data_IF_299368600107
#
_entry.id   IF_299368600107
#
_cell.length_a   1.000
_cell.length_b   1.000
_cell.length_c   1.000
_cell.angle_alpha   90.00
_cell.angle_beta   90.00
_cell.angle_gamma   90.00
#
_symmetry.space_group_name_H-M   'P 1'
#
loop_
_entity.id
_entity.type
_entity.pdbx_description
1 polymer ?
#
# COMPACT_ATOMS: atom_id res chain seq x y z
N UNK A 1 17.56 -32.68 102.70
CA UNK A 1 17.36 -32.75 101.33
C UNK A 1 17.77 -31.28 100.74
N UNK A 2 19.01 -30.96 100.26
CA UNK A 2 19.51 -29.45 100.13
C UNK A 2 18.62 -28.99 99.18
N UNK A 3 18.53 -27.54 99.46
CA UNK A 3 18.36 -26.51 98.36
C UNK A 3 18.56 -26.56 96.71
N UNK A 4 19.84 -27.21 96.90
CA UNK A 4 20.33 -27.87 95.56
C UNK A 4 19.59 -28.57 94.43
N UNK A 5 18.91 -29.55 95.31
CA UNK A 5 17.76 -30.78 94.30
C UNK A 5 16.80 -29.67 93.88
N UNK A 6 16.56 -28.94 95.04
CA UNK A 6 15.22 -28.32 94.61
C UNK A 6 15.22 -27.12 92.80
N UNK A 7 16.77 -26.49 93.27
CA UNK A 7 16.79 -25.46 92.17
C UNK A 7 17.54 -26.04 90.98
N UNK A 8 17.92 -27.94 90.69
CA UNK A 8 17.69 -28.89 89.67
C UNK A 8 17.07 -29.39 89.17
N UNK A 9 15.84 -29.69 90.16
CA UNK A 9 14.65 -29.73 89.27
C UNK A 9 13.60 -28.75 88.38
N UNK A 10 13.84 -27.81 89.44
CA UNK A 10 12.98 -26.66 88.59
C UNK A 10 13.87 -26.22 87.53
N UNK A 11 15.09 -26.49 87.48
CA UNK A 11 16.07 -26.02 86.12
C UNK A 11 15.53 -26.91 85.12
N UNK A 12 15.89 -28.34 85.53
CA UNK A 12 15.05 -29.94 84.48
C UNK A 12 13.71 -28.98 84.05
N UNK A 13 12.74 -28.83 84.75
CA UNK A 13 11.74 -28.47 84.53
C UNK A 13 11.75 -27.39 83.25
N UNK A 14 12.02 -26.09 83.41
CA UNK A 14 12.14 -25.02 82.51
C UNK A 14 13.14 -25.44 80.89
N UNK A 15 13.77 -26.69 81.41
CA UNK A 15 14.55 -27.25 79.84
C UNK A 15 13.38 -27.95 79.15
N UNK A 16 12.13 -28.83 80.20
CA UNK A 16 11.46 -29.00 78.96
C UNK A 16 10.19 -28.21 78.77
N UNK A 17 10.04 -27.40 79.37
CA UNK A 17 9.16 -26.09 79.14
C UNK A 17 9.78 -25.87 78.03
N UNK A 18 10.91 -25.25 77.86
CA UNK A 18 11.33 -24.43 76.58
C UNK A 18 11.58 -26.18 75.17
N UNK A 19 12.19 -26.75 75.42
CA UNK A 19 12.10 -28.22 74.50
C UNK A 19 10.91 -27.74 74.33
N UNK A 20 9.61 -28.17 74.65
CA UNK A 20 8.36 -27.88 74.60
C UNK A 20 7.68 -27.39 73.32
N UNK A 21 8.09 -25.88 74.48
CA UNK A 21 8.03 -24.76 73.22
C UNK A 21 8.48 -24.26 72.07
N UNK A 22 9.42 -24.48 71.95
CA UNK A 22 10.56 -25.32 70.34
C UNK A 22 10.14 -25.82 69.91
N UNK A 23 9.75 -27.23 70.18
CA UNK A 23 9.02 -27.97 69.42
C UNK A 23 7.77 -27.82 69.20
N UNK A 24 6.75 -27.32 69.84
CA UNK A 24 5.36 -26.66 69.51
C UNK A 24 5.95 -25.37 68.41
N UNK A 25 6.52 -24.90 68.76
CA UNK A 25 7.11 -23.77 67.60
C UNK A 25 7.54 -24.39 66.02
N UNK A 26 8.72 -24.86 66.35
CA UNK A 26 8.93 -25.92 64.87
C UNK A 26 8.17 -26.69 64.42
N UNK A 27 6.55 -27.23 64.80
CA UNK A 27 5.78 -28.02 64.70
C UNK A 27 4.63 -27.04 64.04
N UNK A 28 4.05 -25.88 64.59
CA UNK A 28 3.12 -25.45 64.60
C UNK A 28 3.18 -23.90 63.81
N UNK A 29 4.76 -23.27 64.26
CA UNK A 29 4.85 -22.47 62.96
C UNK A 29 6.31 -22.20 62.04
N UNK A 30 5.44 -22.98 60.88
CA UNK A 30 6.00 -23.09 59.52
C UNK A 30 5.51 -22.15 58.74
N UNK A 31 6.46 -20.95 58.25
CA UNK A 31 6.00 -20.09 57.57
C UNK A 31 4.70 -19.97 56.56
N UNK A 32 3.42 -20.11 57.04
CA UNK A 32 2.60 -20.72 56.15
C UNK A 32 1.98 -19.28 55.05
N UNK A 33 3.14 -18.47 54.47
CA UNK A 33 3.18 -17.61 53.25
C UNK A 33 3.74 -18.39 52.01
N UNK A 34 2.89 -18.47 51.25
CA UNK A 34 3.15 -19.03 49.42
C UNK A 34 3.69 -17.72 48.47
N UNK A 35 4.35 -17.62 47.87
CA UNK A 35 4.45 -16.65 46.90
C UNK A 35 4.03 -16.74 45.99
N UNK A 36 3.06 -16.04 45.13
CA UNK A 36 1.84 -16.42 43.74
C UNK A 36 3.27 -16.23 42.48
N UNK A 37 3.48 -17.43 41.86
CA UNK A 37 3.70 -17.28 40.83
C UNK A 37 3.28 -16.26 39.62
N UNK A 38 4.26 -16.58 38.67
CA UNK A 38 4.10 -15.17 37.47
C UNK A 38 3.36 -16.75 36.81
N UNK A 39 1.94 -16.43 36.16
CA UNK A 39 1.20 -16.84 35.13
C UNK A 39 0.83 -16.72 33.89
N UNK A 40 1.22 -15.21 33.56
CA UNK A 40 0.80 -14.67 32.59
C UNK A 40 1.06 -15.57 31.34
N UNK A 41 0.61 -15.78 30.41
CA UNK A 41 1.09 -16.25 29.01
C UNK A 41 1.17 -18.10 29.05
N UNK A 42 0.96 -18.73 30.62
CA UNK A 42 1.50 -19.52 30.42
C UNK A 42 0.03 -20.49 30.24
N UNK A 43 0.28 -21.71 29.56
CA UNK A 43 -1.06 -23.09 29.55
C UNK A 43 -1.46 -23.07 30.87
N UNK A 44 -2.86 -23.29 31.13
CA UNK A 44 -3.78 -23.68 32.57
C UNK A 44 -3.04 -24.76 33.24
N UNK A 45 -2.62 -25.85 32.43
CA UNK A 45 -2.37 -26.53 32.95
C UNK A 45 -0.83 -26.40 33.73
N UNK A 46 -0.03 -25.79 33.22
CA UNK A 46 1.33 -25.22 33.35
C UNK A 46 1.34 -24.23 35.03
N UNK A 47 0.04 -23.33 34.72
CA UNK A 47 -0.10 -22.21 35.57
C UNK A 47 -0.92 -23.18 36.70
N UNK A 48 -1.91 -24.16 37.09
CA UNK A 48 -2.19 -24.61 37.96
C UNK A 48 -1.27 -25.80 38.83
N UNK A 49 -0.32 -26.10 37.75
CA UNK A 49 0.93 -26.84 38.53
C UNK A 49 1.52 -25.63 39.21
N UNK A 50 2.32 -24.87 38.70
CA UNK A 50 2.56 -23.74 39.40
C UNK A 50 2.44 -23.41 40.93
N UNK A 51 0.83 -22.82 40.57
CA UNK A 51 -0.12 -22.89 41.92
C UNK A 51 0.27 -23.99 43.17
N UNK A 52 0.19 -25.11 42.68
CA UNK A 52 -0.23 -26.25 43.22
C UNK A 52 1.12 -26.65 44.23
N UNK A 53 2.42 -26.12 43.13
CA UNK A 53 3.68 -26.16 43.89
C UNK A 53 3.81 -25.27 44.60
N UNK A 54 3.74 -23.97 45.02
CA UNK A 54 3.24 -22.91 46.01
C UNK A 54 2.34 -23.23 46.95
N UNK A 55 1.62 -23.85 46.78
CA UNK A 55 0.28 -24.81 48.04
C UNK A 55 -0.92 -23.54 47.93
N UNK A 56 -0.99 -22.92 46.36
CA UNK A 56 -1.99 -21.93 46.45
C UNK A 56 -3.52 -22.94 45.66
N UNK A 57 -4.16 -22.22 45.86
CA UNK A 57 -5.59 -22.98 45.12
C UNK A 57 -5.71 -22.19 43.82
N UNK A 58 -6.19 -22.90 42.50
CA UNK A 58 -6.66 -22.05 41.58
C UNK A 58 -8.01 -21.97 41.30
N UNK A 59 -8.55 -20.93 40.94
CA UNK A 59 -9.85 -20.65 40.28
C UNK A 59 -10.22 -20.43 39.11
N UNK A 60 -10.74 -21.28 38.15
CA UNK A 60 -10.40 -20.62 36.44
C UNK A 60 -12.06 -20.27 36.07
N UNK A 61 -11.37 -18.83 35.67
CA UNK A 61 -12.52 -18.55 34.80
C UNK A 61 -12.04 -18.30 33.27
N UNK A 62 -12.96 -18.54 32.27
CA UNK A 62 -12.69 -18.49 31.03
C UNK A 62 -13.59 -17.22 30.20
N UNK A 63 -12.16 -16.55 30.22
CA UNK A 63 -13.26 -15.42 28.96
C UNK A 63 -12.79 -15.62 27.93
N UNK A 64 -13.43 -14.48 26.75
CA UNK A 64 -13.10 -14.65 25.42
C UNK A 64 -12.16 -13.88 25.18
N UNK A 65 -10.94 -14.01 24.50
CA UNK A 65 -9.75 -13.74 24.31
C UNK A 65 -9.05 -14.32 22.55
N UNK A 66 -8.84 -13.23 21.99
CA UNK A 66 -7.49 -13.81 20.84
C UNK A 66 -6.52 -14.76 21.06
N UNK A 67 -6.21 -14.95 21.96
CA UNK A 67 -4.74 -15.32 22.75
C UNK A 67 -5.49 -17.17 22.04
N UNK A 68 -4.80 -17.85 22.41
CA UNK A 68 -4.67 -19.57 22.19
C UNK A 68 -5.67 -20.43 23.32
N UNK A 69 -6.07 -21.03 22.56
CA UNK A 69 -7.00 -21.31 24.02
C UNK A 69 -6.69 -21.98 25.15
N UNK A 70 -6.80 -21.95 26.41
CA UNK A 70 -6.38 -22.42 27.71
C UNK A 70 -4.58 -21.84 28.01
N UNK A 71 -4.55 -20.54 27.42
CA UNK A 71 -3.46 -19.39 27.59
C UNK A 71 -4.25 -18.56 28.91
N UNK A 72 -3.40 -18.66 30.03
CA UNK A 72 -3.51 -17.53 31.28
C UNK A 72 -3.42 -16.23 30.29
N UNK A 73 -4.76 -15.04 30.40
CA UNK A 73 -4.41 -13.69 30.56
C UNK A 73 -4.59 -12.67 31.04
N UNK A 74 -4.80 -13.65 32.28
CA UNK A 74 -4.47 -12.82 33.66
C UNK A 74 -4.56 -13.45 34.65
N UNK A 75 -4.40 -12.68 35.97
CA UNK A 75 -4.36 -12.84 37.34
C UNK A 75 -4.85 -11.90 37.77
N UNK A 76 -5.49 -12.21 38.99
CA UNK A 76 -6.09 -11.46 40.31
C UNK A 76 -5.01 -10.83 41.33
N UNK A 77 -3.90 -11.71 41.39
CA UNK A 77 -2.58 -10.83 42.40
C UNK A 77 -1.46 -10.91 41.66
N UNK A 78 -0.86 -9.87 41.97
CA UNK A 78 0.67 -10.21 41.00
C UNK A 78 1.55 -10.96 41.52
N UNK A 79 2.58 -11.36 40.18
CA UNK A 79 3.64 -11.92 40.81
C UNK A 79 4.49 -11.67 41.59
N UNK A 80 5.10 -12.71 42.76
CA UNK A 80 6.06 -12.24 43.71
C UNK A 80 5.06 -11.73 44.88
N UNK A 81 3.85 -11.46 44.76
CA UNK A 81 3.08 -10.95 46.18
C UNK A 81 3.29 -12.26 47.35
N UNK A 82 3.04 -12.09 48.45
CA UNK A 82 3.18 -13.27 49.35
C UNK A 82 1.88 -13.27 50.24
N UNK A 83 1.25 -14.38 50.06
CA UNK A 83 -0.29 -15.02 50.22
C UNK A 83 0.17 -15.96 51.41
N UNK A 84 -1.19 -16.27 52.05
CA UNK A 84 -0.91 -17.05 52.78
C UNK A 84 -1.73 -18.56 52.13
N UNK A 85 -0.41 -19.79 52.66
CA UNK A 85 -0.96 -21.42 51.95
C UNK A 85 -2.61 -21.61 52.00
N UNK A 86 -3.40 -21.87 50.87
CA UNK A 86 -4.48 -22.56 50.10
C UNK A 86 -5.45 -21.43 49.77
N UNK A 87 -4.61 -19.92 50.04
CA UNK A 87 -5.20 -18.81 49.23
C UNK A 87 -5.73 -19.54 47.58
N UNK A 88 -6.65 -18.80 47.64
CA UNK A 88 -7.21 -19.20 46.08
C UNK A 88 -6.85 -18.16 45.06
N UNK A 89 -6.54 -18.66 43.86
CA UNK A 89 -6.00 -17.34 42.65
C UNK A 89 -6.70 -17.69 41.63
N UNK A 90 -7.17 -16.41 41.17
CA UNK A 90 -8.26 -16.23 40.51
C UNK A 90 -7.45 -16.32 38.88
N UNK A 91 -7.43 -16.77 37.91
CA UNK A 91 -6.80 -17.26 36.80
C UNK A 91 -7.64 -17.14 35.91
N UNK A 92 -7.66 -15.93 34.84
CA UNK A 92 -8.15 -15.82 34.07
C UNK A 92 -7.91 -16.39 32.33
N UNK A 93 -8.17 -17.47 31.56
CA UNK A 93 -7.45 -18.20 30.61
C UNK A 93 -8.62 -17.71 29.46
N UNK A 94 -7.91 -17.98 28.62
CA UNK A 94 -8.86 -17.53 26.54
C UNK A 94 -9.50 -19.32 26.58
N UNK A 95 -10.48 -18.90 25.85
CA UNK A 95 -11.65 -19.78 25.66
C UNK A 95 -11.26 -20.27 23.90
N UNK A 96 -10.08 -19.39 23.29
CA UNK A 96 -9.65 -19.40 22.29
C UNK A 96 -10.48 -18.45 21.76
N UNK A 97 -10.29 -17.93 20.58
CA UNK A 97 -10.75 -16.63 20.58
C UNK A 97 -11.09 -17.61 18.85
N UNK A 98 -12.65 -18.15 18.27
CA UNK A 98 -12.22 -17.21 16.54
C UNK A 98 -11.75 -16.77 15.93
N UNK A 99 -10.44 -17.27 15.47
CA UNK A 99 -9.21 -16.63 14.54
C UNK A 99 -10.13 -16.48 13.54
N UNK A 100 -11.03 -15.26 12.70
CA UNK A 100 -10.73 -14.93 11.32
C UNK A 100 -10.19 -14.23 10.91
N UNK A 101 -9.80 -14.52 9.80
CA UNK A 101 -8.89 -13.83 8.50
C UNK A 101 -9.69 -12.48 8.35
N UNK A 102 -8.92 -11.40 8.63
CA UNK A 102 -9.90 -10.30 8.29
C UNK A 102 -9.11 -9.80 6.74
N UNK A 103 -10.92 -9.55 5.55
CA UNK A 103 -10.80 -9.32 4.37
C UNK A 103 -10.08 -8.10 4.06
N UNK A 104 -9.17 -8.22 2.53
CA UNK A 104 -8.96 -6.73 2.30
C UNK A 104 -10.15 -5.98 1.04
N UNK A 105 -10.08 -4.94 2.28
CA UNK A 105 -11.20 -4.22 1.88
C UNK A 105 -10.61 -2.55 1.06
N UNK A 106 -9.64 -2.59 0.94
CA UNK A 106 -8.64 -2.28 0.40
C UNK A 106 -9.22 -1.53 -1.14
N UNK A 107 -9.11 -0.08 -1.55
CA UNK A 107 -9.78 -0.04 -3.16
C UNK A 107 -10.96 -0.05 -3.22
N UNK A 108 -11.99 -0.85 -2.89
CA UNK A 108 -13.57 -0.57 -2.76
C UNK A 108 -13.78 0.62 -2.33
N UNK A 109 -15.42 0.46 -2.96
CA UNK A 109 -16.40 1.66 -2.49
C UNK A 109 -16.60 1.37 -1.05
N UNK A 110 -17.00 2.49 -0.06
CA UNK A 110 -16.89 2.63 1.36
C UNK A 110 -18.32 1.20 1.50
N UNK A 111 -19.40 1.39 0.84
CA UNK A 111 -20.76 0.59 1.09
C UNK A 111 -19.84 -0.91 1.01
N UNK A 112 -19.47 -1.02 -0.08
CA UNK A 112 -19.01 -2.77 -0.80
C UNK A 112 -18.14 -3.52 0.28
N UNK A 113 -17.23 -2.77 1.16
CA UNK A 113 -15.93 -2.28 1.76
C UNK A 113 -16.21 -3.18 3.36
N UNK A 114 -17.90 -2.52 3.67
CA UNK A 114 -18.49 -2.73 4.94
C UNK A 114 -19.49 -3.77 4.76
N UNK A 115 -20.25 -4.56 3.49
CA UNK A 115 -20.70 -5.19 3.29
C UNK A 115 -19.88 -6.74 3.46
N UNK A 116 -18.71 -6.18 2.92
CA UNK A 116 -17.78 -7.91 2.72
C UNK A 116 -17.08 -8.17 3.84
N UNK A 117 -16.88 -7.18 5.23
CA UNK A 117 -16.74 -7.08 6.52
C UNK A 117 -17.67 -7.56 7.35
N UNK A 118 -19.06 -7.06 6.94
CA UNK A 118 -20.23 -7.64 7.58
C UNK A 118 -20.35 -9.15 7.51
N UNK A 119 -20.17 -9.59 5.67
CA UNK A 119 -20.15 -10.72 5.81
C UNK A 119 -18.97 -12.09 6.20
N UNK A 120 -18.13 -11.29 6.30
CA UNK A 120 -17.03 -12.12 7.25
C UNK A 120 -16.99 -11.99 8.46
N UNK A 121 -18.36 -11.58 8.98
CA UNK A 121 -18.31 -11.52 10.76
C UNK A 121 -17.89 -10.05 11.27
N UNK A 122 -17.25 -9.19 10.85
CA UNK A 122 -16.02 -8.11 11.40
C UNK A 122 -17.59 -6.47 11.25
N UNK A 123 -17.00 -6.03 12.31
CA UNK A 123 -17.91 -4.48 12.62
C UNK A 123 -17.09 -3.36 12.21
N UNK A 124 -17.36 -2.51 11.82
CA UNK A 124 -16.33 -1.13 11.25
C UNK A 124 -16.47 -0.45 12.73
N UNK A 125 -15.48 -0.25 13.40
CA UNK A 125 -16.08 0.84 14.41
C UNK A 125 -15.67 2.15 13.70
N UNK A 126 -14.35 2.97 13.29
CA UNK A 126 -13.90 3.91 13.27
C UNK A 126 -13.47 4.65 11.41
N UNK A 127 -14.25 5.26 11.09
CA UNK A 127 -14.15 5.79 9.67
C UNK A 127 -13.75 6.77 9.71
N UNK A 128 -12.43 7.47 9.51
CA UNK A 128 -11.49 8.62 9.19
C UNK A 128 -11.29 8.83 7.66
N UNK A 129 -12.03 9.99 7.12
CA UNK A 129 -12.31 10.50 5.93
C UNK A 129 -11.00 11.46 5.56
N UNK A 130 -10.33 11.55 4.67
CA UNK A 130 -8.75 12.40 4.28
C UNK A 130 -9.20 12.49 2.72
N UNK A 131 -8.58 13.56 2.80
CA UNK A 131 -8.91 13.85 0.83
C UNK A 131 -7.45 13.47 0.12
N UNK A 132 -7.87 12.59 -0.51
CA UNK A 132 -6.72 11.81 -1.53
C UNK A 132 -6.78 11.90 -3.13
N UNK A 133 -5.63 12.76 -4.02
CA UNK A 133 -5.78 13.38 -5.10
C UNK A 133 -6.10 12.13 -6.36
N UNK A 134 -5.26 10.91 -5.81
CA UNK A 134 -4.90 9.58 -5.93
C UNK A 134 -6.09 8.30 -6.26
N UNK A 135 -6.75 8.43 -5.19
CA UNK A 135 -7.80 8.02 -4.95
C UNK A 135 -9.21 8.32 -5.32
N UNK A 136 -10.35 7.65 -5.84
CA UNK A 136 -11.41 8.43 -6.41
C UNK A 136 -12.43 8.46 -4.41
N UNK A 137 -13.30 9.38 -4.74
CA UNK A 137 -14.13 9.67 -3.62
C UNK A 137 -15.14 8.21 -3.05
N UNK A 138 -15.15 8.31 -1.74
CA UNK A 138 -15.60 7.16 -1.46
C UNK A 138 -14.43 5.75 -1.41
N UNK A 139 -13.61 6.18 -1.90
CA UNK A 139 -12.86 4.66 -1.90
C UNK A 139 -12.21 4.35 -0.51
N UNK A 140 -12.07 3.29 -0.06
CA UNK A 140 -11.23 2.63 1.26
C UNK A 140 -9.90 2.86 1.19
N UNK A 141 -9.25 3.63 1.34
CA UNK A 141 -7.36 3.61 0.84
C UNK A 141 -6.62 3.01 1.74
N UNK A 142 -7.10 2.69 3.30
CA UNK A 142 -6.33 1.70 4.10
C UNK A 142 -7.55 1.30 5.21
N UNK A 143 -7.26 -0.07 5.82
CA UNK A 143 -7.82 -0.57 7.15
C UNK A 143 -6.76 -1.09 7.94
N UNK A 144 -7.90 -1.06 9.18
CA UNK A 144 -6.92 -1.44 10.12
C UNK A 144 -7.83 -2.40 10.98
N UNK A 145 -7.37 -4.06 11.48
CA UNK A 145 -6.30 -4.49 11.20
C UNK A 145 -6.33 -4.73 9.69
N UNK A 146 -5.15 -4.58 9.16
CA UNK A 146 -4.31 -4.45 7.78
C UNK A 146 -5.22 -6.66 7.39
N UNK A 147 -5.38 -6.49 6.14
CA UNK A 147 -5.18 -7.65 5.56
C UNK A 147 -3.89 -8.35 5.26
N UNK A 148 -3.69 -9.68 5.12
CA UNK A 148 -4.72 -11.01 5.73
C UNK A 148 -4.85 -11.21 7.16
N UNK A 149 -4.10 -10.64 7.88
CA UNK A 149 -3.88 -10.15 9.71
C UNK A 149 -5.41 -11.43 10.41
N UNK A 150 -4.98 -12.27 10.44
CA UNK A 150 -5.57 -13.21 11.91
C UNK A 150 -6.36 -12.20 13.41
N UNK A 151 -7.42 -12.36 13.20
CA UNK A 151 -7.61 -11.41 14.63
C UNK A 151 -8.76 -11.96 15.07
N UNK A 152 -9.40 -11.97 16.39
CA UNK A 152 -10.75 -12.22 17.20
C UNK A 152 -11.88 -11.97 16.23
N UNK A 153 -12.66 -13.22 16.26
CA UNK A 153 -13.95 -12.96 15.36
C UNK A 153 -15.04 -11.58 15.80
N UNK A 154 -14.78 -10.96 16.85
CA UNK A 154 -15.13 -9.54 17.47
C UNK A 154 -14.28 -8.48 17.22
N UNK A 155 -13.32 -8.53 17.16
CA UNK A 155 -13.11 -7.52 16.41
C UNK A 155 -13.65 -6.51 15.45
N UNK A 156 -13.35 -5.21 15.94
CA UNK A 156 -13.94 -4.22 15.32
C UNK A 156 -12.71 -3.50 13.96
N UNK A 157 -13.08 -3.23 12.76
CA UNK A 157 -12.35 -2.45 11.68
C UNK A 157 -12.57 -1.25 11.70
N UNK A 158 -11.01 -0.71 12.06
CA UNK A 158 -10.96 0.93 11.22
C UNK A 158 -10.94 1.13 9.69
N UNK A 159 -11.37 2.12 9.20
CA UNK A 159 -11.48 2.52 7.84
C UNK A 159 -10.30 3.65 7.52
N UNK A 160 -9.71 4.37 6.51
CA UNK A 160 -9.51 5.27 6.02
C UNK A 160 -10.14 5.55 4.74
N UNK A 161 -11.06 6.35 4.42
CA UNK A 161 -11.76 6.46 3.11
C UNK A 161 -11.10 8.01 2.46
N UNK A 162 -10.91 8.07 1.41
CA UNK A 162 -10.73 8.83 0.35
C UNK A 162 -11.87 9.53 0.20
N UNK A 163 -11.85 11.28 0.51
CA UNK A 163 -12.71 12.06 0.35
C UNK A 163 -13.13 12.50 -1.23
N UNK A 164 -11.74 11.84 -1.98
CA UNK A 164 -11.20 12.57 -3.12
C UNK A 164 -10.39 13.17 -2.89
N UNK A 165 -9.67 14.26 -4.42
CA UNK A 165 -8.84 15.03 -4.43
C UNK A 165 -9.63 16.37 -4.09
N UNK A 166 -9.38 16.92 -3.31
CA UNK A 166 -9.90 18.65 -3.11
C UNK A 166 -9.30 19.59 -4.22
N UNK A 167 -10.14 19.15 -5.62
CA UNK A 167 -9.73 19.56 -7.02
C UNK A 167 -10.97 19.32 -7.66
N UNK A 168 -12.65 19.91 -6.83
CA UNK A 168 -13.83 19.24 -7.07
C UNK A 168 -13.77 19.40 -9.02
N UNK A 169 -15.16 18.39 -8.97
CA UNK A 169 -15.81 18.17 -10.10
C UNK A 169 -16.73 19.84 -10.06
N UNK A 170 -15.46 21.12 -9.77
CA UNK A 170 -16.34 22.22 -10.88
C UNK A 170 -15.44 21.83 -12.40
N UNK A 171 -16.33 21.51 -12.97
CA UNK A 171 -16.11 21.81 -14.22
C UNK A 171 -16.22 23.24 -14.67
N UNK A 172 -15.57 23.87 -15.38
CA UNK A 172 -15.72 24.95 -15.49
C UNK A 172 -15.59 25.40 -16.93
N UNK A 173 -16.70 26.02 -17.50
CA UNK A 173 -16.40 26.07 -19.30
C UNK A 173 -16.00 26.90 -19.43
N UNK A 174 -15.15 26.54 -20.75
CA UNK A 174 -13.99 27.75 -21.22
C UNK A 174 -14.95 28.92 -21.91
N UNK A 175 -15.08 30.41 -21.30
CA UNK A 175 -15.60 31.22 -21.95
C UNK A 175 -15.65 31.80 -23.22
N UNK A 176 -16.48 32.68 -23.93
CA UNK A 176 -15.74 32.75 -25.29
C UNK A 176 -14.97 33.85 -25.37
N UNK A 177 -13.88 33.66 -25.44
CA UNK A 177 -12.68 34.89 -25.42
C UNK A 177 -12.12 35.26 -26.84
N UNK A 178 -12.78 34.63 -28.03
CA UNK A 178 -12.32 35.40 -29.33
C UNK A 178 -12.75 37.09 -29.96
N UNK A 179 -11.24 37.49 -30.29
CA UNK A 179 -11.64 38.82 -30.57
C UNK A 179 -11.32 40.04 -29.17
N UNK A 180 -10.35 39.41 -28.22
CA UNK A 180 -10.17 39.47 -26.44
C UNK A 180 -8.70 39.97 -26.44
N UNK A 181 -8.19 40.73 -25.84
CA UNK A 181 -6.52 40.89 -25.43
C UNK A 181 -6.24 40.09 -24.98
N UNK A 182 -5.33 39.64 -24.65
CA UNK A 182 -4.49 38.45 -24.35
C UNK A 182 -4.33 38.56 -22.69
N UNK A 183 -4.32 39.90 -21.90
CA UNK A 183 -3.93 40.21 -20.83
C UNK A 183 -5.65 40.38 -20.01
N UNK A 184 -6.16 40.88 -20.94
CA UNK A 184 -8.14 40.58 -20.54
C UNK A 184 -8.26 39.14 -20.16
N UNK A 185 -7.91 38.63 -21.02
CA UNK A 185 -7.72 36.92 -21.44
C UNK A 185 -7.52 36.21 -19.73
N UNK A 186 -5.92 36.83 -19.70
CA UNK A 186 -5.47 36.00 -18.38
C UNK A 186 -6.03 36.28 -17.32
N UNK A 187 -6.85 37.18 -17.47
CA UNK A 187 -7.76 37.89 -15.85
C UNK A 187 -8.75 36.84 -15.97
N UNK A 188 -9.54 37.11 -17.00
CA UNK A 188 -10.98 36.14 -16.77
C UNK A 188 -10.50 34.76 -16.53
N UNK A 189 -9.83 34.00 -16.98
CA UNK A 189 -9.12 33.06 -16.71
C UNK A 189 -8.68 32.54 -15.58
N UNK A 190 -8.07 33.14 -15.00
CA UNK A 190 -7.71 33.42 -13.51
C UNK A 190 -8.83 33.26 -12.58
N UNK A 191 -9.77 34.23 -12.75
CA UNK A 191 -10.62 34.39 -11.86
C UNK A 191 -11.96 33.78 -12.14
N UNK A 192 -11.90 32.42 -13.06
CA UNK A 192 -12.96 31.68 -13.26
C UNK A 192 -11.59 29.84 -12.61
N UNK A 193 -10.37 30.13 -12.80
CA UNK A 193 -9.66 29.36 -11.61
C UNK A 193 -9.25 28.48 -13.50
N UNK A 194 -9.03 28.94 -14.35
CA UNK A 194 -7.91 28.06 -15.52
C UNK A 194 -6.96 28.84 -15.73
N UNK A 195 -6.32 28.74 -16.36
CA UNK A 195 -4.80 29.41 -16.39
C UNK A 195 -4.04 29.33 -17.86
N UNK A 196 -3.40 30.42 -18.33
CA UNK A 196 -3.25 30.83 -19.76
C UNK A 196 -2.06 29.77 -20.28
N UNK A 197 -1.89 28.90 -21.26
CA UNK A 197 -1.28 28.36 -21.53
C UNK A 197 -0.40 28.53 -22.69
N UNK A 198 0.51 27.86 -23.65
CA UNK A 198 0.96 28.38 -24.75
C UNK A 198 0.50 29.12 -25.84
N UNK A 199 1.07 30.63 -26.13
CA UNK A 199 0.41 31.16 -26.92
C UNK A 199 1.39 31.07 -28.39
N UNK A 200 -0.03 31.46 -29.37
CA UNK A 200 0.36 30.71 -31.07
C UNK A 200 0.03 31.75 -31.86
N UNK A 201 1.17 32.45 -32.59
CA UNK A 201 0.27 33.61 -33.51
C UNK A 201 -0.04 33.39 -34.70
N UNK A 202 -1.34 33.48 -35.66
CA UNK A 202 -1.52 33.29 -36.60
C UNK A 202 -2.30 33.87 -37.48
N UNK A 203 -1.60 34.38 -39.28
CA UNK A 203 -2.13 35.36 -39.58
C UNK A 203 -3.34 35.35 -40.03
N UNK A 204 -4.38 36.10 -39.69
CA UNK A 204 -6.11 36.34 -40.21
C UNK A 204 -6.19 37.84 -40.80
N UNK A 205 -7.19 37.61 -41.73
CA UNK A 205 -7.87 39.17 -42.05
C UNK A 205 -9.18 39.52 -41.07
N UNK A 206 -9.54 38.34 -40.96
CA UNK A 206 -11.13 38.31 -39.96
C UNK A 206 -10.65 39.00 -38.74
N UNK A 207 -9.70 38.54 -37.94
CA UNK A 207 -9.92 38.94 -36.56
C UNK A 207 -8.41 40.50 -36.09
N UNK A 208 -9.20 41.48 -35.42
CA UNK A 208 -8.10 42.41 -35.41
C UNK A 208 -6.79 41.52 -35.26
N UNK A 209 -5.53 42.00 -35.57
CA UNK A 209 -3.90 41.94 -34.97
C UNK A 209 -4.07 41.67 -33.16
N UNK A 210 -3.35 40.83 -32.39
CA UNK A 210 -3.22 41.16 -31.33
C UNK A 210 -4.48 40.40 -30.51
N UNK A 211 -5.23 40.14 -31.42
CA UNK A 211 -6.65 39.67 -30.12
C UNK A 211 -6.07 37.91 -30.43
N UNK A 212 -7.30 37.26 -29.91
CA UNK A 212 -7.49 36.39 -29.65
C UNK A 212 -8.25 35.56 -30.79
N UNK A 213 -7.92 34.80 -31.53
CA UNK A 213 -8.49 33.98 -32.75
C UNK A 213 -9.24 33.20 -32.28
N UNK A 214 -8.69 31.84 -31.68
CA UNK A 214 -9.21 30.79 -31.26
C UNK A 214 -8.44 30.49 -29.90
N UNK A 215 -9.19 29.91 -29.01
CA UNK A 215 -8.74 28.42 -27.73
C UNK A 215 -8.64 27.06 -27.85
N UNK A 216 -7.49 26.63 -27.41
CA UNK A 216 -8.03 25.02 -27.59
C UNK A 216 -7.64 24.86 -25.63
N UNK A 217 -8.75 24.27 -25.24
CA UNK A 217 -10.19 23.79 -25.88
C UNK A 217 -11.15 24.78 -25.90
N UNK A 218 -11.70 24.40 -27.07
CA UNK A 218 -12.65 25.37 -27.46
C UNK A 218 -13.92 25.93 -26.66
N UNK A 219 -13.88 26.99 -27.11
CA UNK A 219 -15.16 27.83 -25.98
C UNK A 219 -16.38 26.94 -25.90
N UNK A 220 -16.67 27.11 -24.85
CA UNK A 220 -18.20 26.34 -24.23
C UNK A 220 -17.55 24.53 -24.12
N UNK A 221 -16.31 24.23 -24.00
CA UNK A 221 -15.85 23.20 -23.72
C UNK A 221 -15.74 23.30 -22.23
N UNK A 222 -16.30 22.21 -21.28
CA UNK A 222 -16.00 21.76 -19.56
C UNK A 222 -15.14 20.87 -19.72
N UNK A 223 -13.99 21.89 -19.15
CA UNK A 223 -13.09 21.38 -18.47
C UNK A 223 -12.43 21.43 -16.80
N UNK A 224 -11.46 20.78 -16.30
CA UNK A 224 -11.28 20.75 -15.13
C UNK A 224 -10.50 21.96 -14.69
N UNK A 225 -11.04 22.36 -13.38
CA UNK A 225 -10.87 23.41 -12.93
C UNK A 225 -9.30 23.37 -12.64
N UNK A 226 -7.96 24.24 -13.36
CA UNK A 226 -6.77 24.27 -13.27
C UNK A 226 -6.09 23.98 -14.44
N UNK A 227 -7.26 23.94 -15.27
CA UNK A 227 -6.87 23.71 -16.83
C UNK A 227 -6.20 24.33 -17.38
N UNK A 228 -5.29 24.06 -18.13
CA UNK A 228 -4.40 25.36 -19.35
C UNK A 228 -5.06 25.63 -20.62
N UNK A 229 -5.80 26.60 -21.30
CA UNK A 229 -5.62 26.73 -22.12
C UNK A 229 -4.67 27.66 -23.51
N UNK A 230 -4.67 27.44 -23.94
CA UNK A 230 -3.76 27.47 -25.20
C UNK A 230 -4.80 28.31 -26.49
N UNK A 231 -3.76 29.54 -26.22
CA UNK A 231 -4.16 30.83 -27.07
C UNK A 231 -3.99 30.96 -28.44
N UNK A 232 -4.74 31.02 -29.74
CA UNK A 232 -3.72 31.41 -30.47
C UNK A 232 -4.21 33.05 -30.85
N UNK A 233 -3.62 33.60 -31.34
CA UNK A 233 -3.58 34.98 -31.35
C UNK A 233 -3.46 35.26 -33.23
N UNK A 234 -4.11 36.20 -33.12
CA UNK A 234 -4.66 37.00 -34.72
C UNK A 234 -3.04 37.51 -34.82
N UNK A 235 -2.26 37.41 -35.97
CA UNK A 235 -1.37 38.77 -36.10
C UNK A 235 -2.10 39.20 -37.49
N UNK A 236 -0.86 40.10 -37.50
CA UNK A 236 -1.84 40.71 -39.03
C UNK A 236 -1.15 40.57 -40.30
N UNK A 237 -1.64 40.31 -41.67
CA UNK A 237 -1.10 39.48 -42.83
C UNK A 237 0.18 40.62 -43.13
N UNK A 238 1.65 40.07 -43.17
CA UNK A 238 2.78 40.33 -43.88
C UNK A 238 2.53 40.78 -45.46
N UNK A 239 2.75 41.69 -46.23
CA UNK A 239 2.79 42.41 -47.51
C UNK A 239 3.30 41.04 -48.36
N UNK A 240 2.02 40.04 -48.77
CA UNK A 240 2.51 38.74 -50.19
C UNK A 240 1.87 37.97 -49.46
N UNK A 241 1.21 38.30 -48.30
CA UNK A 241 0.67 36.66 -48.11
C UNK A 241 -1.26 36.46 -47.89
N UNK A 242 -1.06 37.88 -48.96
CA UNK A 242 -2.61 37.87 -49.35
C UNK A 242 -2.60 38.08 -50.75
N UNK A 243 -1.84 37.40 -51.41
CA UNK A 243 -1.67 37.18 -52.56
C UNK A 243 -3.30 36.24 -52.89
N UNK A 244 -4.12 36.93 -53.34
CA UNK A 244 -5.35 36.38 -54.82
C UNK A 244 -5.03 35.58 -55.61
N UNK A 245 -5.25 34.19 -55.30
CA UNK A 245 -6.06 33.44 -56.49
C UNK A 245 -6.15 33.92 -57.58
N UNK A 246 -5.08 34.89 -58.34
CA UNK A 246 -5.65 35.55 -59.87
C UNK A 246 -5.40 34.08 -60.55
N UNK A 247 -6.58 33.76 -61.28
CA UNK A 247 -6.75 32.42 -62.30
C UNK A 247 -5.39 33.08 -63.48
N UNK A 248 -5.18 32.12 -63.60
CA UNK A 248 -4.22 32.41 -64.94
C UNK A 248 -5.21 32.66 -65.95
N UNK A 249 -4.69 34.29 -66.48
CA UNK A 249 -5.47 34.91 -68.20
C UNK A 249 -4.22 33.81 -68.61
N UNK A 250 -4.82 33.16 -69.90
CA UNK A 250 -4.69 33.06 -70.79
C UNK A 250 -4.12 31.32 -70.78
N UNK A 251 -5.07 30.72 -71.29
CA UNK A 251 -4.99 29.98 -72.20
C UNK A 251 -5.93 29.20 -73.26
N UNK A 252 -6.62 29.96 -74.32
CA UNK A 252 -8.08 30.05 -75.29
C UNK A 252 -7.14 28.27 -75.90
N UNK A 253 -7.83 27.33 -75.18
CA UNK A 253 -8.22 25.50 -75.40
C UNK A 253 -9.57 25.85 -75.76
N UNK A 254 -10.03 26.02 -76.97
CA UNK A 254 -11.46 25.34 -76.80
C UNK A 254 -11.98 24.28 -76.46
N UNK A 255 -11.27 23.13 -76.61
CA UNK A 255 -11.25 21.32 -76.29
C UNK A 255 -11.35 20.99 -74.96
N UNK A 256 -11.06 22.20 -73.79
CA UNK A 256 -11.57 21.69 -72.42
C UNK A 256 -13.09 21.78 -71.85
N UNK A 257 -13.94 22.03 -72.27
CA UNK A 257 -15.36 22.52 -71.84
C UNK A 257 -16.10 21.82 -72.61
N UNK A 258 -16.14 20.61 -72.18
CA UNK A 258 -17.26 19.45 -72.45
C UNK A 258 -17.16 18.31 -70.72
N UNK A 259 -16.03 18.50 -70.18
CA UNK A 259 -16.12 17.60 -68.76
C UNK A 259 -16.65 18.21 -67.22
N UNK A 260 -16.76 19.24 -67.70
CA UNK A 260 -17.43 19.82 -66.00
C UNK A 260 -18.81 20.08 -65.73
N UNK A 261 -19.36 20.19 -66.35
CA UNK A 261 -20.86 19.93 -66.74
C UNK A 261 -21.91 19.03 -66.55
N UNK A 262 -21.72 17.63 -65.49
CA UNK A 262 -22.15 16.56 -65.21
C UNK A 262 -22.04 16.72 -63.55
N UNK A 263 -23.09 16.06 -62.77
CA UNK A 263 -22.67 16.19 -61.53
C UNK A 263 -23.10 17.24 -60.33
N UNK A 264 -23.91 18.10 -60.98
CA UNK A 264 -24.75 18.50 -59.78
C UNK A 264 -26.42 18.29 -59.74
N UNK A 265 -26.69 18.43 -59.15
CA UNK A 265 -28.39 17.47 -58.73
C UNK A 265 -28.70 16.21 -58.49
N UNK A 266 -28.44 16.06 -57.54
CA UNK A 266 -29.73 15.22 -56.88
C UNK A 266 -29.65 15.09 -54.70
N UNK A 267 -30.44 16.04 -54.56
CA UNK A 267 -31.00 15.72 -53.34
C UNK A 267 -30.28 14.85 -51.75
N UNK A 268 -29.52 15.26 -50.76
CA UNK A 268 -30.07 14.92 -49.71
C UNK A 268 -30.99 15.32 -48.70
N UNK A 269 -31.80 13.92 -48.29
CA UNK A 269 -32.64 14.15 -46.95
C UNK A 269 -32.60 12.48 -46.65
N UNK A 270 -33.08 12.65 -45.38
CA UNK A 270 -31.88 12.18 -44.03
C UNK A 270 -32.06 10.31 -44.06
N UNK A 271 -31.70 9.57 -43.22
CA UNK A 271 -31.96 8.51 -42.32
C UNK A 271 -30.98 8.10 -41.20
N UNK A 272 -31.67 8.03 -40.36
CA UNK A 272 -31.98 7.09 -38.86
C UNK A 272 -30.39 6.90 -38.40
N UNK A 273 -30.82 7.71 -37.00
CA UNK A 273 -29.63 6.27 -36.38
C UNK A 273 -30.73 4.85 -35.71
N UNK A 274 -30.31 3.31 -35.62
CA UNK A 274 -30.78 2.73 -34.80
C UNK A 274 -29.81 1.91 -33.50
N UNK A 275 -30.13 1.93 -32.69
CA UNK A 275 -29.68 1.55 -31.34
C UNK A 275 -29.80 0.30 -31.30
N UNK A 276 -28.85 -0.52 -30.64
CA UNK A 276 -28.97 -1.73 -29.81
C UNK A 276 -28.82 -2.95 -30.17
N UNK A 277 -27.64 -3.75 -30.00
CA UNK A 277 -26.68 -5.21 -29.78
C UNK A 277 -28.36 -6.52 -30.30
N UNK A 278 -27.62 -7.77 -30.87
CA UNK A 278 -26.63 -8.88 -29.45
C UNK A 278 -25.31 -9.68 -29.99
N UNK A 279 -24.74 -9.79 -29.04
CA UNK A 279 -23.93 -11.19 -28.61
C UNK A 279 -22.98 -12.21 -29.59
N UNK A 280 -21.73 -12.12 -29.27
CA UNK A 280 -20.86 -13.28 -29.31
C UNK A 280 -21.21 -15.00 -30.07
N UNK A 281 -20.81 -15.63 -30.49
CA UNK A 281 -19.70 -16.77 -29.94
C UNK A 281 -17.95 -16.60 -30.69
N UNK A 282 -16.83 -16.52 -30.23
CA UNK A 282 -15.51 -17.04 -30.90
C UNK A 282 -15.73 -18.26 -31.70
N UNK A 283 -14.57 -18.77 -31.87
CA UNK A 283 -13.03 -18.46 -31.79
C UNK A 283 -11.96 -19.18 -33.77
N UNK A 284 -11.24 -18.14 -33.93
CA UNK A 284 -10.15 -18.76 -35.05
C UNK A 284 -9.15 -18.47 -34.72
N UNK A 285 -7.70 -18.81 -35.65
CA UNK A 285 -7.08 -20.09 -34.80
C UNK A 285 -5.10 -19.83 -34.82
N UNK A 286 -4.80 -20.86 -33.96
CA UNK A 286 -3.03 -20.89 -34.26
C UNK A 286 -2.49 -20.97 -35.19
N UNK A 287 -1.21 -20.83 -36.29
CA UNK A 287 -0.41 -21.34 -36.71
C UNK A 287 1.37 -21.20 -36.61
N UNK A 288 2.06 -22.34 -36.02
CA UNK A 288 3.35 -22.80 -36.19
C UNK A 288 3.38 -22.42 -37.39
N UNK A 289 4.83 -22.22 -38.11
CA UNK A 289 6.22 -22.52 -37.35
C UNK A 289 7.03 -21.86 -38.68
N UNK A 290 8.10 -21.64 -37.99
CA UNK A 290 9.97 -22.21 -38.65
C UNK A 290 10.68 -21.70 -37.60
N UNK A 291 11.21 -23.28 -37.89
CA UNK A 291 12.39 -23.69 -37.61
C UNK A 291 13.87 -23.04 -38.08
N UNK A 292 14.82 -22.78 -36.97
CA UNK A 292 16.02 -22.60 -38.08
C UNK A 292 17.09 -23.26 -36.78
N UNK A 293 17.43 -24.77 -36.72
CA UNK A 293 18.68 -24.95 -35.90
C UNK A 293 19.77 -24.96 -36.45
N UNK A 294 20.79 -24.36 -35.38
CA UNK A 294 22.23 -24.82 -35.69
C UNK A 294 22.78 -25.15 -34.42
N UNK A 295 23.57 -26.30 -34.90
CA UNK A 295 23.88 -26.89 -33.86
C UNK A 295 25.22 -26.90 -33.28
N UNK A 296 26.47 -27.21 -32.21
CA UNK A 296 27.63 -27.55 -31.81
C UNK A 296 28.56 -26.45 -32.09
N UNK A 297 29.04 -25.61 -31.06
CA UNK A 297 30.49 -26.90 -30.60
C UNK A 297 30.92 -26.24 -29.45
N UNK A 298 31.21 -27.67 -28.52
CA UNK A 298 31.78 -27.33 -26.36
C UNK A 298 32.89 -27.91 -27.14
N UNK A 299 33.58 -27.08 -26.31
CA UNK A 299 35.51 -27.35 -25.85
C UNK A 299 35.56 -26.54 -24.88
N UNK A 300 37.05 -26.66 -24.02
CA UNK A 300 36.83 -26.17 -22.08
C UNK A 300 38.14 -25.39 -22.30
N UNK A 301 38.09 -24.82 -21.05
CA UNK A 301 38.98 -24.66 -20.00
C UNK A 301 39.37 -23.30 -20.21
N UNK A 302 40.03 -22.33 -18.84
CA UNK A 302 40.41 -22.35 -18.04
C UNK A 302 39.77 -21.17 -16.63
N UNK A 303 40.16 -22.16 -15.42
CA UNK A 303 39.99 -21.64 -14.37
C UNK A 303 41.11 -20.17 -14.13
N UNK A 304 40.79 -19.16 -13.43
CA UNK A 304 41.25 -18.05 -13.16
C UNK A 304 41.10 -18.17 -11.44
N UNK A 305 42.65 -18.58 -10.70
CA UNK A 305 43.00 -18.66 -9.50
C UNK A 305 42.74 -17.18 -8.98
N UNK A 306 42.75 -16.93 -7.58
CA UNK A 306 42.24 -15.52 -6.96
C UNK A 306 43.99 -14.31 -7.15
N UNK A 307 43.63 -13.15 -7.07
CA UNK A 307 44.59 -12.49 -7.29
C UNK A 307 44.06 -12.13 -5.15
N UNK A 308 45.25 -11.88 -4.82
CA UNK A 308 45.39 -11.80 -3.16
C UNK A 308 45.32 -9.77 -3.18
N UNK A 309 44.74 -9.63 -2.09
CA UNK A 309 44.11 -8.38 -2.22
C UNK A 309 45.18 -6.79 -2.00
N UNK A 310 44.78 -5.88 -2.09
CA UNK A 310 44.99 -4.74 -1.67
C UNK A 310 44.23 -3.39 -1.79
N UNK A 311 43.56 -2.66 -0.81
CA UNK A 311 43.53 -2.41 0.83
C UNK A 311 41.99 -1.98 0.37
N UNK A 312 40.95 -2.39 1.52
CA UNK A 312 39.89 -2.24 2.39
C UNK A 312 39.66 -1.21 2.59
N UNK A 313 38.69 -0.35 1.02
CA UNK A 313 38.01 0.45 1.67
C UNK A 313 36.90 -0.40 1.61
N UNK A 314 36.14 0.32 3.23
CA UNK A 314 34.52 -0.46 3.38
C UNK A 314 33.44 -0.60 2.91
N UNK A 315 33.94 -1.79 1.88
CA UNK A 315 32.65 -2.85 1.31
C UNK A 315 32.09 -3.23 2.13
N UNK A 316 30.72 -3.06 2.24
CA UNK A 316 29.79 -3.58 3.04
C UNK A 316 29.38 -4.16 1.32
N UNK A 317 28.30 -5.51 2.33
CA UNK A 317 27.50 -6.33 1.08
C UNK A 317 26.01 -6.18 1.82
N UNK A 318 25.42 -5.72 0.72
CA UNK A 318 23.80 -5.76 1.09
C UNK A 318 23.36 -7.55 0.66
N UNK A 319 22.57 -7.89 1.14
CA UNK A 319 21.79 -9.43 1.08
C UNK A 319 20.32 -8.64 0.35
N UNK A 320 20.24 -8.71 -1.21
CA UNK A 320 19.00 -8.42 -1.18
C UNK A 320 18.38 -10.18 -1.51
N UNK A 321 16.97 -10.05 -1.11
CA UNK A 321 16.05 -11.01 -1.19
C UNK A 321 14.90 -10.65 -1.45
N UNK A 322 14.19 -10.95 -3.08
CA UNK A 322 13.09 -10.44 -3.66
C UNK A 322 12.26 -12.02 -4.10
N UNK A 323 11.07 -11.90 -4.03
CA UNK A 323 10.15 -12.70 -4.29
C UNK A 323 9.03 -12.09 -5.32
N UNK A 324 9.45 -12.14 -6.47
CA UNK A 324 8.98 -12.03 -7.49
C UNK A 324 6.92 -12.27 -7.37
N UNK A 325 6.10 -11.46 -7.40
CA UNK A 325 4.76 -11.76 -7.31
C UNK A 325 4.37 -12.48 -8.63
N UNK A 326 3.56 -13.21 -8.14
CA UNK A 326 2.48 -13.78 -9.03
C UNK A 326 2.37 -13.26 -10.40
N UNK A 327 2.67 -13.47 -11.77
CA UNK A 327 2.44 -12.70 -12.31
C UNK A 327 1.93 -13.67 -13.35
N UNK A 328 1.26 -12.88 -14.23
CA UNK A 328 0.03 -13.88 -15.81
C UNK A 328 0.82 -13.65 -16.83
N UNK A 329 1.82 -12.62 -17.15
CA UNK A 329 2.93 -12.75 -17.88
C UNK A 329 4.55 -12.49 -17.41
N UNK A 330 5.53 -12.84 -18.22
CA UNK A 330 6.87 -12.47 -17.79
C UNK A 330 7.20 -10.51 -17.69
N UNK A 331 7.42 -10.17 -16.51
CA UNK A 331 7.39 -8.78 -16.84
C UNK A 331 9.46 -8.33 -16.57
N UNK A 332 9.63 -7.02 -16.99
CA UNK A 332 10.50 -6.58 -16.93
C UNK A 332 11.08 -6.47 -15.17
N UNK A 333 12.18 -6.77 -14.87
CA UNK A 333 12.53 -6.75 -13.62
C UNK A 333 13.94 -5.81 -13.18
N UNK A 334 14.06 -4.63 -13.10
CA UNK A 334 15.07 -3.95 -12.87
C UNK A 334 15.53 -3.68 -11.31
N UNK A 335 16.76 -3.99 -11.03
CA UNK A 335 17.39 -3.50 -9.63
C UNK A 335 18.54 -2.72 -9.43
N UNK A 336 18.26 -1.48 -9.08
CA UNK A 336 19.47 -0.42 -8.97
C UNK A 336 19.76 -0.03 -7.57
N UNK A 337 21.37 0.13 -7.34
CA UNK A 337 22.00 0.26 -6.44
C UNK A 337 22.26 1.65 -6.75
N UNK A 338 21.88 2.95 -5.94
CA UNK A 338 22.38 3.86 -5.61
C UNK A 338 23.33 3.94 -4.23
N UNK A 339 24.48 4.24 -4.90
CA UNK A 339 25.57 4.84 -3.04
C UNK A 339 26.02 5.69 -3.54
N UNK A 340 27.03 6.34 -2.69
CA UNK A 340 28.11 7.79 -2.50
C UNK A 340 28.67 7.59 -4.10
N UNK A 341 28.78 6.77 -4.66
CA UNK A 341 29.67 6.86 -5.98
C UNK A 341 28.36 6.74 -7.36
N UNK A 342 27.24 6.26 -6.74
CA UNK A 342 26.09 7.01 -8.14
C UNK A 342 25.44 5.69 -8.14
N UNK A 343 24.74 6.01 -9.09
CA UNK A 343 23.33 4.85 -9.80
C UNK A 343 23.79 3.59 -11.03
N UNK A 344 23.56 2.68 -10.16
CA UNK A 344 24.25 1.66 -10.82
C UNK A 344 23.05 0.30 -11.41
N UNK A 345 23.04 -0.37 -12.52
CA UNK A 345 21.92 -1.14 -12.29
C UNK A 345 22.53 -2.84 -12.08
N UNK A 346 22.47 -3.52 -11.08
CA UNK A 346 22.69 -4.19 -10.53
C UNK A 346 22.06 -5.80 -11.19
N UNK A 347 20.83 -5.66 -11.66
CA UNK A 347 20.15 -6.63 -12.45
C UNK A 347 18.96 -6.50 -13.18
N UNK A 348 19.10 -6.44 -14.83
CA UNK A 348 17.77 -6.18 -15.72
C UNK A 348 17.86 -7.79 -16.46
N UNK A 349 16.72 -8.19 -16.00
CA UNK A 349 16.10 -9.25 -16.68
C UNK A 349 14.70 -9.58 -16.95
N UNK A 350 14.14 -10.44 -17.76
CA UNK A 350 12.52 -10.76 -17.35
C UNK A 350 12.27 -11.38 -16.85
N UNK A 351 11.31 -11.05 -15.46
CA UNK A 351 11.57 -12.02 -14.23
C UNK A 351 9.63 -12.87 -14.76
N UNK A 352 10.10 -14.02 -14.80
CA UNK A 352 8.56 -15.22 -14.07
C UNK A 352 7.71 -14.77 -12.87
N UNK A 353 6.88 -15.01 -12.96
CA UNK A 353 5.68 -15.22 -11.63
C UNK A 353 6.45 -16.10 -10.60
N UNK A 354 6.47 -15.25 -9.29
CA UNK A 354 7.17 -16.49 -8.17
C UNK A 354 8.73 -17.06 -8.05
N UNK A 355 9.45 -16.39 -9.15
CA UNK A 355 10.53 -16.59 -9.39
C UNK A 355 11.30 -15.69 -7.87
N UNK A 356 12.48 -16.36 -7.39
CA UNK A 356 12.81 -15.89 -6.02
C UNK A 356 14.78 -15.68 -6.50
N UNK A 357 14.84 -14.08 -6.10
CA UNK A 357 15.73 -13.15 -6.55
C UNK A 357 17.02 -13.27 -5.35
N UNK A 358 17.84 -13.68 -5.01
CA UNK A 358 18.84 -13.89 -3.86
C UNK A 358 20.32 -13.50 -4.80
N UNK A 359 20.70 -12.15 -4.55
CA UNK A 359 21.87 -11.25 -4.97
C UNK A 359 22.59 -10.66 -3.35
N UNK A 360 23.66 -10.78 -3.45
CA UNK A 360 24.88 -10.11 -2.65
C UNK A 360 25.64 -9.28 -3.64
N UNK A 361 24.98 -7.65 -2.98
CA UNK A 361 25.45 -6.42 -3.71
C UNK A 361 26.68 -5.97 -3.12
N UNK A 362 28.06 -5.51 -3.78
CA UNK A 362 28.97 -4.43 -2.63
C UNK A 362 28.77 -3.34 -2.76
N UNK A 363 28.54 -2.37 -1.32
CA UNK A 363 28.32 -0.99 -1.78
C UNK A 363 29.78 -0.42 -0.73
N UNK A 364 29.39 1.02 -1.52
CA UNK A 364 30.33 1.44 -0.10
C UNK A 364 29.48 2.87 0.18
N UNK A 365 29.90 3.06 1.76
CA UNK A 365 29.15 4.21 2.32
C UNK A 365 27.45 4.28 2.78
N UNK A 366 26.44 4.86 2.61
CA UNK A 366 25.00 4.38 2.62
C UNK A 366 24.49 4.03 1.07
N UNK A 367 23.87 3.09 1.01
CA UNK A 367 23.45 2.65 -0.43
C UNK A 367 22.18 2.61 -0.52
N UNK A 368 21.71 2.64 -1.50
CA UNK A 368 19.66 2.06 -1.33
C UNK A 368 19.88 1.34 -2.40
N UNK A 369 18.87 0.34 -2.25
CA UNK A 369 18.64 -0.60 -3.37
C UNK A 369 17.02 -0.30 -3.96
N UNK A 370 16.48 -0.32 -5.42
CA UNK A 370 15.26 -0.31 -5.59
C UNK A 370 15.65 -1.01 -6.85
N UNK A 371 14.07 -1.02 -6.73
CA UNK A 371 13.61 -2.49 -7.61
C UNK A 371 12.22 -2.03 -8.19
N UNK A 372 12.29 -2.46 -9.56
CA UNK A 372 11.17 -1.98 -10.73
C UNK A 372 10.68 -3.13 -11.33
N UNK A 373 9.42 -3.52 -11.55
CA UNK A 373 8.92 -4.38 -12.55
C UNK A 373 7.94 -3.86 -12.93
N UNK A 374 8.20 -4.35 -14.39
CA UNK A 374 7.40 -3.93 -15.58
C UNK A 374 7.56 -2.31 -15.59
N UNK A 375 8.66 -2.15 -15.49
CA UNK A 375 9.02 0.22 -15.60
C UNK A 375 8.21 0.30 -13.98
N UNK A 376 7.65 -0.23 -13.31
CA UNK A 376 7.10 0.25 -12.11
C UNK A 376 7.72 0.15 -10.45
N UNK A 377 7.84 1.33 -9.90
CA UNK A 377 9.10 0.70 -8.79
C UNK A 377 7.51 0.22 -7.39
N UNK A 378 8.69 -1.21 -7.12
CA UNK A 378 7.85 -2.28 -6.02
C UNK A 378 7.96 -2.01 -4.68
N UNK A 379 10.08 -1.95 -4.93
CA UNK A 379 10.28 -1.71 -3.53
C UNK A 379 11.40 -1.30 -3.45
N UNK A 380 12.34 -0.81 -2.03
CA UNK A 380 13.53 -0.01 -1.73
C UNK A 380 13.67 -0.45 -0.51
N UNK A 381 15.17 -0.49 -0.42
CA UNK A 381 15.24 -0.40 0.89
C UNK A 381 16.73 -0.11 0.98
N UNK A 382 17.65 0.57 2.04
CA UNK A 382 18.59 0.99 2.71
C UNK A 382 19.20 0.56 3.65
N UNK A 383 20.92 0.67 3.31
CA UNK A 383 21.66 -0.07 4.01
C UNK A 383 22.58 1.25 4.47
N UNK A 384 23.22 0.46 5.52
CA UNK A 384 24.13 1.81 5.96
C UNK A 384 25.09 1.33 6.26
#
# INVERSE_FOLDING_TARGET
>A
MGKVHRWGMVIAFIVIIASAYFGIKTVFIEDKSATVPNMLGLQLVDAVEALQKEGLLAKVDQVDSPERADTVISQNLPAGERVSKGKVVIVRVSKGGSILPVPDVRGLKFEEGVKRLSEAGFKVDKTIRVTDKLKPAGSIIAQNPAAPQQVAANCMVSLLVSSGGSGGSAFVSVPDLKGQGPDVVAQVLEQIGLTVGSRTETPSAEVPAGTVLRTNPRNGANVPAGTLINLTIARALKPGEASTETPPADDRDPERAAAVRTVVIKNTEPSDIPTKLPKNPAPAPSQEANKVEVKNEAEPVKASEPAKPSPALNQKTAKLRYQVPPLTKPLSLKIELTDDTGTKVIKDIMANGSEYISINVPFTGQATITIYLGGDFVWQDRFK
#
